data_IF_850657859206
#
_entry.id   IF_850657859206
#
_cell.length_a   1.000
_cell.length_b   1.000
_cell.length_c   1.000
_cell.angle_alpha   90.00
_cell.angle_beta   90.00
_cell.angle_gamma   90.00
#
_symmetry.space_group_name_H-M   'P 1'
#
loop_
_entity.id
_entity.type
_entity.pdbx_description
1 polymer ?
#
# COMPACT_ATOMS: atom_id res chain seq x y z
N UNK A 1 -8.45 2.73 12.53
CA UNK A 1 -9.90 2.04 11.37
C UNK A 1 -8.20 2.19 9.88
N UNK A 2 -6.76 2.57 9.70
CA UNK A 2 -6.40 2.12 8.65
C UNK A 2 -5.49 0.88 9.09
N UNK A 3 -5.39 0.61 10.47
CA UNK A 3 -4.49 -0.62 10.93
C UNK A 3 -5.25 -1.79 10.69
N UNK A 4 -6.82 -1.50 10.56
CA UNK A 4 -7.65 -2.84 9.68
C UNK A 4 -7.91 -2.87 8.55
N UNK A 5 -7.80 -1.81 7.81
CA UNK A 5 -7.68 -1.78 6.34
C UNK A 5 -7.06 -2.78 6.08
N UNK A 6 -5.56 -2.20 6.28
CA UNK A 6 -4.29 -2.38 5.67
C UNK A 6 -3.38 -4.15 6.08
N UNK A 7 -4.12 -4.44 7.22
CA UNK A 7 -3.46 -5.33 8.28
C UNK A 7 -3.84 -6.30 7.37
N UNK A 8 -5.59 -6.40 7.34
CA UNK A 8 -6.48 -7.65 6.68
C UNK A 8 -6.22 -8.25 5.13
N UNK A 9 -5.77 -6.76 4.93
CA UNK A 9 -5.55 -7.12 3.30
C UNK A 9 -4.04 -7.66 3.10
N UNK A 10 -2.76 -7.26 4.24
CA UNK A 10 -1.76 -8.18 4.09
C UNK A 10 -2.09 -9.55 4.82
N UNK A 11 -2.83 -9.52 5.17
CA UNK A 11 -3.19 -10.94 5.91
C UNK A 11 -3.16 -12.21 5.01
N UNK A 12 -3.92 -11.66 3.40
CA UNK A 12 -4.19 -12.37 2.42
C UNK A 12 -3.12 -13.58 2.06
N UNK A 13 -1.72 -13.43 2.45
CA UNK A 13 -0.43 -14.21 2.05
C UNK A 13 -0.73 -15.35 3.13
N UNK A 14 -1.08 -15.27 4.30
CA UNK A 14 -1.61 -15.83 5.50
C UNK A 14 -2.85 -16.77 5.06
N UNK A 15 -3.09 -16.80 4.14
CA UNK A 15 -4.05 -17.72 4.25
C UNK A 15 -3.93 -18.43 2.90
N UNK A 16 -3.00 -17.96 1.81
CA UNK A 16 -2.21 -19.09 0.84
C UNK A 16 -2.45 -20.52 0.78
N UNK A 17 -1.43 -20.57 2.02
CA UNK A 17 -1.35 -22.13 2.43
C UNK A 17 -2.68 -22.84 2.38
N UNK A 18 -3.97 -22.34 3.28
CA UNK A 18 -4.95 -22.66 3.59
C UNK A 18 -5.67 -23.49 1.89
N UNK A 19 -5.62 -22.28 1.04
CA UNK A 19 -6.29 -22.27 -0.39
C UNK A 19 -5.67 -23.01 -1.10
N UNK A 20 -3.97 -23.78 -1.20
CA UNK A 20 -3.47 -24.25 -1.93
C UNK A 20 -4.08 -25.71 -1.52
N UNK A 21 -3.78 -26.02 0.01
CA UNK A 21 -4.22 -27.61 0.57
C UNK A 21 -5.75 -27.74 0.50
N UNK A 22 -6.34 -26.82 0.38
CA UNK A 22 -7.93 -27.07 0.53
C UNK A 22 -8.83 -27.77 -1.12
N UNK A 23 -8.21 -26.54 -2.35
CA UNK A 23 -8.70 -26.40 -3.29
C UNK A 23 -8.06 -26.89 -4.38
N UNK A 24 -6.56 -27.22 -4.16
CA UNK A 24 -5.41 -27.30 -5.44
C UNK A 24 -5.18 -26.45 -6.16
N UNK A 25 -5.41 -25.10 -6.00
CA UNK A 25 -5.02 -23.77 -6.49
C UNK A 25 -3.84 -23.85 -7.07
N UNK A 26 -3.39 -23.03 -7.79
CA UNK A 26 -2.11 -22.95 -8.33
C UNK A 26 -1.74 -21.64 -7.87
N UNK A 27 -0.72 -20.75 -7.19
CA UNK A 27 -0.03 -19.59 -6.51
C UNK A 27 -0.89 -18.30 -7.56
N UNK A 28 -0.74 -18.56 -8.75
CA UNK A 28 -0.68 -17.91 -9.67
C UNK A 28 -2.26 -17.04 -9.95
N UNK A 29 -3.39 -18.46 -10.10
CA UNK A 29 -4.51 -17.97 -10.10
C UNK A 29 -4.72 -17.43 -8.44
N UNK A 30 -4.45 -17.77 -7.54
CA UNK A 30 -4.56 -17.88 -5.89
C UNK A 30 -4.49 -15.78 -5.69
N UNK A 31 -2.22 -15.19 -6.11
CA UNK A 31 -2.42 -14.21 -6.51
C UNK A 31 -3.17 -13.23 -7.16
N UNK A 32 -3.97 -13.97 -8.26
CA UNK A 32 -4.58 -12.87 -9.38
C UNK A 32 -5.92 -12.46 -8.64
N UNK A 33 -6.41 -13.04 -7.32
CA UNK A 33 -7.44 -12.52 -6.60
C UNK A 33 -6.66 -10.71 -6.43
N UNK A 34 -5.65 -11.08 -5.85
CA UNK A 34 -4.85 -10.05 -5.34
C UNK A 34 -4.49 -9.05 -5.85
N UNK A 35 -3.85 -9.41 -7.63
CA UNK A 35 -4.05 -8.25 -8.97
C UNK A 35 -5.56 -7.60 -8.83
N UNK A 36 -6.41 -8.29 -8.83
CA UNK A 36 -7.65 -7.59 -9.19
C UNK A 36 -8.26 -6.80 -8.16
N UNK A 37 -7.89 -7.34 -6.59
CA UNK A 37 -8.42 -6.23 -5.45
C UNK A 37 -7.73 -4.87 -5.94
N UNK A 38 -5.82 -5.17 -6.40
CA UNK A 38 -5.19 -4.17 -6.17
C UNK A 38 -5.48 -3.05 -7.50
N UNK A 39 -5.82 -3.17 -8.77
CA UNK A 39 -6.49 -2.97 -9.74
C UNK A 39 -8.02 -1.79 -9.45
N UNK A 40 -8.95 -2.94 -8.78
CA UNK A 40 -10.34 -2.15 -8.56
C UNK A 40 -10.30 -0.99 -7.74
N UNK A 41 -8.71 -1.60 -6.37
CA UNK A 41 -8.61 0.37 -5.52
C UNK A 41 -8.31 1.31 -6.54
N UNK A 42 -7.11 1.01 -6.79
CA UNK A 42 -6.36 1.99 -7.34
C UNK A 42 -6.98 2.73 -8.06
N UNK A 43 -8.31 2.32 -8.76
CA UNK A 43 -9.37 2.56 -9.89
C UNK A 43 -10.23 3.49 -8.83
N UNK A 44 -11.12 2.90 -7.68
CA UNK A 44 -12.14 3.04 -6.64
C UNK A 44 -11.40 4.40 -5.91
N UNK A 45 -10.36 4.22 -5.81
CA UNK A 45 -9.60 5.82 -5.06
C UNK A 45 -9.75 6.85 -5.59
N UNK A 46 -9.90 7.18 -6.87
CA UNK A 46 -10.61 8.15 -7.72
C UNK A 46 -12.02 8.38 -7.58
N UNK A 47 -12.71 7.54 -7.99
CA UNK A 47 -13.99 7.52 -7.71
C UNK A 47 -14.51 8.28 -6.58
N UNK A 48 -14.00 7.40 -5.18
CA UNK A 48 -14.14 7.63 -3.70
C UNK A 48 -14.09 8.97 -3.36
N UNK A 49 -12.81 9.57 -3.76
CA UNK A 49 -12.89 11.22 -3.30
C UNK A 49 -13.63 11.82 -3.87
N UNK A 50 -14.29 11.78 -4.88
CA UNK A 50 -15.28 12.24 -5.69
C UNK A 50 -16.61 12.08 -5.05
N UNK A 51 -16.95 11.03 -4.80
CA UNK A 51 -18.39 10.71 -4.28
C UNK A 51 -18.21 10.96 -2.93
N UNK A 52 -17.20 11.27 -2.11
CA UNK A 52 -16.95 11.87 -0.94
C UNK A 52 -17.21 13.31 -0.44
N UNK A 53 -17.22 13.92 -2.16
CA UNK A 53 -17.20 15.73 -2.04
C UNK A 53 -18.84 15.41 -2.28
N UNK A 54 -19.49 14.80 -2.78
CA UNK A 54 -21.20 15.20 -3.18
C UNK A 54 -21.47 14.19 -1.68
N UNK A 55 -21.41 13.04 -1.29
CA UNK A 55 -22.39 12.63 -0.29
C UNK A 55 -21.63 12.87 0.89
N UNK A 56 -20.29 13.32 0.80
CA UNK A 56 -20.13 12.89 2.78
C UNK A 56 -18.87 12.08 3.19
N UNK A 57 -17.97 12.60 3.80
CA UNK A 57 -16.72 11.31 3.51
C UNK A 57 -17.33 10.32 4.61
N UNK A 58 -18.00 10.55 5.75
CA UNK A 58 -18.30 9.76 6.28
C UNK A 58 -19.70 8.73 5.67
N UNK A 59 -20.56 9.18 5.45
CA UNK A 59 -21.18 8.04 4.71
C UNK A 59 -20.18 7.51 3.67
N UNK A 60 -19.74 7.56 2.85
CA UNK A 60 -19.20 7.30 1.85
C UNK A 60 -18.13 6.01 2.52
N UNK A 61 -17.42 6.22 3.89
CA UNK A 61 -16.54 5.72 4.65
C UNK A 61 -17.36 4.02 5.35
N UNK A 62 -18.50 4.95 5.52
CA UNK A 62 -19.45 3.89 6.46
C UNK A 62 -20.04 2.92 5.70
N UNK A 63 -20.26 3.31 4.24
CA UNK A 63 -20.60 2.36 3.26
C UNK A 63 -19.87 1.04 2.93
N UNK A 64 -18.43 1.66 2.90
CA UNK A 64 -17.32 1.22 2.15
C UNK A 64 -16.89 -0.17 3.21
N UNK A 65 -16.69 0.62 4.30
CA UNK A 65 -16.62 -0.78 5.84
C UNK A 65 -17.58 -1.66 6.20
N UNK A 66 -18.54 -1.83 5.41
CA UNK A 66 -20.32 -2.28 5.29
C UNK A 66 -19.37 -3.82 4.06
N UNK A 67 -19.03 -2.87 3.06
CA UNK A 67 -18.68 -3.44 1.73
C UNK A 67 -17.87 -4.55 2.23
N UNK A 68 -16.77 -3.71 2.72
CA UNK A 68 -15.45 -4.66 3.75
C UNK A 68 -15.59 -5.74 4.62
N UNK A 69 -16.34 -5.58 5.44
CA UNK A 69 -16.89 -6.58 6.38
C UNK A 69 -17.69 -7.55 5.73
N UNK A 70 -18.32 -7.46 4.68
CA UNK A 70 -19.14 -8.29 4.09
C UNK A 70 -18.25 -9.25 3.33
N UNK A 71 -17.37 -8.53 2.78
CA UNK A 71 -16.12 -8.88 2.02
C UNK A 71 -15.09 -10.31 2.59
N UNK A 72 -14.82 -10.11 3.88
CA UNK A 72 -14.35 -10.99 4.74
C UNK A 72 -14.85 -11.96 4.81
N UNK A 73 -16.51 -11.67 5.37
CA UNK A 73 -17.64 -12.87 5.61
C UNK A 73 -17.91 -14.00 4.62
N UNK A 74 -18.06 -13.27 3.36
CA UNK A 74 -18.28 -14.13 2.13
C UNK A 74 -17.02 -14.69 2.03
N UNK A 75 -15.50 -13.84 2.09
CA UNK A 75 -14.06 -15.22 2.50
C UNK A 75 -13.95 -16.53 3.13
N UNK A 76 -14.95 -16.69 4.32
CA UNK A 76 -15.56 -17.43 4.94
C UNK A 76 -16.21 -18.90 3.73
N UNK A 77 -16.95 -18.42 3.03
CA UNK A 77 -17.41 -18.81 2.36
C UNK A 77 -17.03 -19.21 0.98
N UNK A 78 -15.80 -19.22 0.54
CA UNK A 78 -15.52 -19.50 -1.06
C UNK A 78 -15.52 -20.98 -1.03
N UNK A 79 -15.61 -21.63 -2.27
CA UNK A 79 -15.61 -23.12 -3.04
C UNK A 79 -15.17 -22.94 -4.06
N UNK A 80 -15.29 -21.62 -5.08
CA UNK A 80 -14.70 -21.39 -6.40
C UNK A 80 -13.61 -20.12 -6.50
N UNK A 81 -12.85 -20.37 -7.85
CA UNK A 81 -11.60 -19.52 -7.95
C UNK A 81 -12.69 -18.04 -8.08
N UNK A 82 -13.91 -17.92 -8.98
CA UNK A 82 -15.08 -17.05 -8.76
C UNK A 82 -15.41 -16.58 -7.78
N UNK A 83 -15.45 -16.89 -6.65
CA UNK A 83 -16.11 -16.43 -5.40
C UNK A 83 -14.74 -15.87 -4.92
N UNK A 84 -13.43 -16.39 -5.12
CA UNK A 84 -12.53 -15.51 -4.41
C UNK A 84 -12.41 -14.22 -5.23
N UNK A 85 -12.27 -14.42 -6.39
CA UNK A 85 -11.99 -13.01 -7.23
C UNK A 85 -13.32 -12.14 -7.07
N UNK A 86 -14.44 -12.51 -6.89
CA UNK A 86 -15.70 -11.52 -6.60
C UNK A 86 -15.67 -11.10 -4.99
N UNK A 87 -15.03 -11.82 -4.05
CA UNK A 87 -15.17 -11.76 -2.79
C UNK A 87 -14.12 -10.53 -2.49
N UNK A 88 -12.94 -11.20 -2.58
CA UNK A 88 -11.72 -10.51 -2.70
C UNK A 88 -11.30 -9.61 -3.36
N UNK A 89 -11.38 -9.92 -4.63
CA UNK A 89 -10.91 -8.66 -5.56
C UNK A 89 -12.21 -7.51 -5.72
N UNK A 90 -12.91 -7.81 -5.45
CA UNK A 90 -14.17 -6.62 -6.12
C UNK A 90 -14.57 -6.69 -4.66
N UNK A 91 -14.81 -6.84 -3.58
CA UNK A 91 -15.65 -6.28 -2.66
C UNK A 91 -14.90 -6.02 -1.64
N UNK A 92 -13.80 -6.50 -1.53
CA UNK A 92 -12.39 -5.78 -0.19
C UNK A 92 -11.89 -4.75 -0.95
N UNK A 93 -11.67 -4.38 -2.23
CA UNK A 93 -11.21 -3.69 -2.94
C UNK A 93 -11.93 -2.56 -3.03
N UNK A 94 -13.49 -2.51 -3.02
CA UNK A 94 -14.57 -1.46 -2.86
C UNK A 94 -14.50 -0.92 -1.39
N UNK A 95 -14.37 -1.98 -0.19
CA UNK A 95 -14.47 -1.52 0.97
C UNK A 95 -12.63 -0.80 1.52
N UNK A 96 -12.10 -1.44 0.25
CA UNK A 96 -10.88 -0.07 0.88
C UNK A 96 -10.60 0.94 0.39
N UNK A 97 -11.30 1.08 -0.39
CA UNK A 97 -11.33 2.62 -1.70
C UNK A 97 -10.99 3.95 -0.79
N UNK A 98 -11.81 3.97 0.31
CA UNK A 98 -11.68 5.17 1.29
C UNK A 98 -10.52 5.62 1.81
N UNK A 99 -9.78 5.07 1.59
CA UNK A 99 -8.05 5.37 2.07
C UNK A 99 -7.83 7.12 1.18
N UNK A 100 -7.92 7.20 -0.16
CA UNK A 100 -7.93 9.05 -0.04
C UNK A 100 -9.06 9.68 0.56
N UNK A 101 -10.14 9.42 0.70
CA UNK A 101 -11.01 10.39 1.64
C UNK A 101 -10.75 10.42 2.97
N UNK A 102 -9.69 9.42 3.48
CA UNK A 102 -9.98 9.37 5.04
C UNK A 102 -8.52 10.32 5.12
N UNK A 103 -7.38 10.46 4.49
CA UNK A 103 -6.36 11.54 4.33
C UNK A 103 -6.92 12.71 3.77
N UNK A 104 -7.63 13.04 3.31
CA UNK A 104 -8.44 14.25 2.43
C UNK A 104 -8.88 14.81 3.77
N UNK A 105 -9.74 13.74 4.70
CA UNK A 105 -10.37 14.67 5.74
C UNK A 105 -9.55 14.87 7.20
N UNK A 106 -8.31 14.16 7.29
CA UNK A 106 -7.05 14.52 8.11
C UNK A 106 -6.81 16.07 7.63
N UNK A 107 -6.28 16.43 6.49
CA UNK A 107 -5.74 17.13 6.10
C UNK A 107 -6.42 18.37 6.14
N UNK A 108 -8.25 18.10 5.83
CA UNK A 108 -9.11 19.34 6.70
C UNK A 108 -9.25 20.05 7.72
N UNK A 109 -8.80 18.85 8.67
CA UNK A 109 -8.74 19.02 10.31
C UNK A 109 -7.36 19.83 10.74
N UNK A 110 -6.35 19.56 10.53
CA UNK A 110 -4.87 20.14 10.51
C UNK A 110 -4.48 20.80 9.77
N UNK A 111 -4.67 22.00 9.86
CA UNK A 111 -3.64 23.21 9.00
C UNK A 111 -2.27 23.77 9.03
N UNK A 112 -2.27 23.50 10.66
CA UNK A 112 -0.75 23.77 10.78
C UNK A 112 0.48 22.47 10.92
N UNK A 113 -0.33 21.50 10.93
CA UNK A 113 0.87 19.96 11.55
C UNK A 113 -0.05 18.93 10.37
N UNK A 114 -0.23 19.62 9.03
CA UNK A 114 -0.30 18.37 7.75
C UNK A 114 0.19 17.46 7.96
N UNK A 115 1.28 17.01 7.57
CA UNK A 115 2.46 16.19 7.69
C UNK A 115 2.73 15.25 8.54
N UNK A 116 2.75 16.23 9.79
CA UNK A 116 2.75 14.32 11.18
C UNK A 116 1.29 14.27 11.50
N UNK A 117 0.32 14.90 11.23
CA UNK A 117 -1.10 14.10 11.48
C UNK A 117 -1.64 12.96 10.19
N UNK A 118 -0.82 13.18 9.06
CA UNK A 118 -1.15 12.41 7.93
C UNK A 118 -0.09 11.12 8.39
N UNK A 119 1.02 11.37 8.75
CA UNK A 119 2.39 10.50 9.38
C UNK A 119 1.36 9.72 10.31
N UNK A 120 0.77 10.10 11.21
CA UNK A 120 0.19 9.44 12.31
C UNK A 120 -0.66 8.41 12.06
N UNK A 121 -1.59 8.82 10.54
CA UNK A 121 -2.84 8.46 9.93
C UNK A 121 -2.33 7.18 9.14
N UNK A 122 -1.05 7.24 8.52
CA UNK A 122 -0.22 6.58 7.63
C UNK A 122 0.65 5.34 8.65
N UNK A 123 0.73 5.36 10.16
CA UNK A 123 1.93 4.60 10.93
C UNK A 123 0.95 3.65 11.45
N UNK A 124 -0.68 4.02 11.12
CA UNK A 124 -1.83 2.72 11.34
C UNK A 124 -1.61 1.99 10.10
N UNK A 125 -1.22 2.17 8.82
CA UNK A 125 -0.95 1.13 8.31
C UNK A 125 0.25 -0.10 8.73
N UNK A 126 1.24 0.91 8.97
CA UNK A 126 2.37 -0.30 9.53
C UNK A 126 2.01 -1.27 11.02
N UNK A 127 1.29 -0.70 11.92
CA UNK A 127 0.80 -0.96 12.70
C UNK A 127 -0.23 -2.24 12.25
N UNK A 128 -1.17 -2.09 11.34
CA UNK A 128 -1.63 -3.38 10.95
C UNK A 128 -1.07 -4.36 9.89
N UNK A 129 -0.01 -3.99 9.47
CA UNK A 129 1.00 -4.78 8.96
C UNK A 129 1.44 -5.74 9.81
N UNK A 130 1.90 -5.23 10.68
CA UNK A 130 3.07 -5.63 11.70
C UNK A 130 1.72 -6.42 12.71
N UNK A 131 0.44 -6.31 13.25
CA UNK A 131 -0.10 -7.00 14.24
C UNK A 131 -0.54 -7.93 13.55
N UNK A 132 -1.89 -7.82 12.54
CA UNK A 132 -3.22 -8.55 11.69
C UNK A 132 -2.38 -9.59 10.95
N UNK A 133 -1.63 -9.82 10.48
CA UNK A 133 -1.11 -11.08 9.76
C UNK A 133 -0.67 -12.44 11.10
N UNK A 134 0.31 -11.90 11.98
CA UNK A 134 0.66 -12.83 13.03
C UNK A 134 -0.63 -13.21 13.85
N UNK A 135 -1.48 -13.00 13.79
CA UNK A 135 -3.25 -12.68 14.67
C UNK A 135 -3.86 -13.67 13.53
N UNK A 136 -3.68 -12.76 12.31
CA UNK A 136 -5.00 -13.92 11.35
C UNK A 136 -4.04 -15.60 11.61
N UNK A 137 -2.68 -16.00 11.29
CA UNK A 137 -2.30 -16.95 11.45
C UNK A 137 -2.53 -17.60 12.60
N UNK A 138 -2.23 -17.65 13.86
CA UNK A 138 -2.94 -17.45 14.90
C UNK A 138 -4.28 -17.97 14.77
N UNK A 139 -5.43 -17.22 14.23
CA UNK A 139 -6.76 -18.04 14.35
C UNK A 139 -6.77 -18.95 13.75
N UNK A 140 -6.55 -18.66 12.19
CA UNK A 140 -6.52 -20.03 11.46
C UNK A 140 -6.13 -21.45 12.53
N UNK A 141 -4.90 -21.24 13.07
CA UNK A 141 -4.32 -22.68 13.87
C UNK A 141 -5.53 -23.20 14.89
N UNK A 142 -6.08 -22.15 15.37
CA UNK A 142 -7.13 -22.25 16.68
C UNK A 142 -8.69 -22.69 15.99
N UNK A 143 -9.29 -22.34 15.20
CA UNK A 143 -10.38 -22.33 14.41
C UNK A 143 -10.51 -22.43 13.03
N UNK A 144 -9.13 -22.84 12.30
CA UNK A 144 -9.26 -23.06 11.07
C UNK A 144 -9.38 -21.86 9.86
N UNK A 145 -9.23 -21.69 8.84
CA UNK A 145 -9.27 -20.54 7.89
C UNK A 145 -10.78 -19.72 7.91
N UNK A 146 -11.72 -21.00 7.75
CA UNK A 146 -12.99 -20.34 7.42
C UNK A 146 -13.61 -19.27 8.74
N UNK A 147 -13.23 -20.34 9.43
CA UNK A 147 -13.66 -19.58 11.20
C UNK A 147 -12.76 -18.07 10.99
N UNK A 148 -11.52 -17.68 10.86
CA UNK A 148 -10.73 -16.71 11.16
C UNK A 148 -11.67 -15.82 10.02
N UNK A 149 -11.69 -15.98 9.09
CA UNK A 149 -11.88 -14.81 8.20
C UNK A 149 -13.67 -14.13 8.92
N UNK A 150 -14.31 -14.85 9.14
CA UNK A 150 -15.38 -14.68 10.20
C UNK A 150 -15.49 -13.57 11.14
N UNK A 151 -14.39 -14.11 12.30
CA UNK A 151 -13.73 -13.40 13.02
C UNK A 151 -13.33 -12.06 12.40
N UNK A 152 -12.32 -12.01 11.55
CA UNK A 152 -11.63 -11.20 11.03
C UNK A 152 -12.86 -10.08 10.44
N UNK A 153 -13.82 -10.61 9.46
CA UNK A 153 -15.31 -10.00 9.35
C UNK A 153 -15.93 -9.36 10.13
N UNK A 154 -16.32 -10.09 11.32
CA UNK A 154 -16.82 -9.34 12.63
C UNK A 154 -16.46 -8.02 12.89
N UNK A 155 -14.77 -8.23 13.36
CA UNK A 155 -13.59 -7.55 14.19
C UNK A 155 -13.53 -6.21 13.17
N UNK A 156 -13.26 -6.27 11.67
CA UNK A 156 -12.96 -5.45 10.73
C UNK A 156 -14.46 -4.47 10.60
N UNK A 157 -15.68 -4.85 10.57
CA UNK A 157 -16.79 -4.62 10.56
C UNK A 157 -17.12 -3.97 11.89
N UNK A 158 -16.91 -4.30 13.08
CA UNK A 158 -17.29 -3.46 14.24
C UNK A 158 -16.50 -2.51 14.56
N UNK A 159 -15.12 -2.38 14.32
CA UNK A 159 -14.24 -1.36 14.13
C UNK A 159 -14.13 -0.06 13.40
N UNK A 160 -14.21 -0.95 12.01
CA UNK A 160 -14.49 0.37 10.52
C UNK A 160 -15.88 1.24 10.93
N UNK A 161 -17.07 0.24 11.38
CA UNK A 161 -17.97 1.45 10.95
C UNK A 161 -17.99 2.22 12.44
N UNK A 162 -17.60 1.64 13.72
CA UNK A 162 -17.47 2.32 14.62
C UNK A 162 -16.95 3.87 14.54
N UNK A 163 -15.50 3.55 14.47
CA UNK A 163 -14.68 4.36 14.06
C UNK A 163 -15.10 5.42 12.51
N UNK A 164 -16.07 5.24 11.78
CA UNK A 164 -16.64 5.89 11.02
C UNK A 164 -17.54 6.75 11.35
N UNK A 165 -18.23 6.42 12.59
CA UNK A 165 -18.92 7.41 13.06
C UNK A 165 -19.00 8.57 14.29
N UNK A 166 -17.91 8.33 14.19
CA UNK A 166 -16.44 9.46 15.12
C UNK A 166 -16.35 10.34 14.22
N UNK A 167 -16.13 10.06 12.67
CA UNK A 167 -15.93 10.86 11.99
C UNK A 167 -16.51 12.19 11.67
N UNK A 168 -16.28 13.57 11.83
CA UNK A 168 -16.52 14.49 11.56
C UNK A 168 -15.92 15.70 10.52
N UNK A 169 -16.43 16.17 9.51
CA UNK A 169 -16.54 16.84 8.78
C UNK A 169 -16.18 18.80 9.48
N UNK A 170 -15.40 19.34 9.08
CA UNK A 170 -15.71 20.67 9.82
C UNK A 170 -16.52 21.70 8.95
N UNK A 171 -17.10 22.29 10.05
CA UNK A 171 -17.92 23.57 9.12
C UNK A 171 -17.66 24.22 8.15
N UNK A 172 -18.13 24.93 7.18
CA UNK A 172 -17.83 25.78 6.03
C UNK A 172 -17.05 26.74 7.25
N UNK A 173 -17.89 27.08 8.07
CA UNK A 173 -17.77 28.56 8.99
C UNK A 173 -16.61 28.32 9.70
N UNK A 174 -15.86 27.15 9.95
CA UNK A 174 -14.77 26.33 11.23
C UNK A 174 -13.69 26.36 10.31
N UNK A 175 -13.93 26.32 8.78
CA UNK A 175 -13.00 26.88 7.61
C UNK A 175 -12.48 28.43 7.42
N UNK A 176 -13.43 28.32 7.20
CA UNK A 176 -13.58 30.14 7.16
C UNK A 176 -12.74 30.76 8.08
N UNK A 177 -12.86 30.67 9.32
CA UNK A 177 -12.39 31.38 10.54
C UNK A 177 -11.20 30.66 10.40
N UNK A 178 -10.67 29.66 10.37
CA UNK A 178 -9.35 29.07 10.16
C UNK A 178 -7.97 30.10 9.13
N UNK A 179 -8.94 29.78 8.40
CA UNK A 179 -8.30 30.18 6.74
C UNK A 179 -7.78 31.22 6.41
N UNK A 180 -8.19 32.62 7.28
CA UNK A 180 -7.73 33.92 7.28
C UNK A 180 -8.14 34.66 5.82
N UNK A 181 -9.26 34.10 5.24
CA UNK A 181 -9.90 34.79 4.18
C UNK A 181 -8.99 34.73 2.80
N UNK A 182 -9.30 35.09 1.58
CA UNK A 182 -9.03 35.01 0.46
C UNK A 182 -7.71 36.05 0.06
N UNK A 183 -6.85 36.26 0.66
CA UNK A 183 -5.67 37.09 0.65
C UNK A 183 -4.78 36.52 1.72
N UNK A 184 -4.83 35.22 1.81
CA UNK A 184 -3.69 34.38 2.40
C UNK A 184 -2.50 34.28 1.63
N UNK A 185 -1.45 33.96 1.26
CA UNK A 185 -0.14 34.01 0.45
C UNK A 185 -0.29 32.44 0.12
N UNK A 186 -0.91 31.83 0.30
CA UNK A 186 -0.92 30.17 -0.03
C UNK A 186 -2.36 30.28 -1.42
N UNK A 187 -3.05 31.31 -1.95
CA UNK A 187 -3.42 31.23 -2.65
C UNK A 187 -2.66 31.28 -4.19
N UNK A 188 -1.59 31.92 -4.20
CA UNK A 188 -0.85 32.28 -4.82
C UNK A 188 -0.28 31.17 -5.81
N UNK A 189 0.19 30.52 -4.58
CA UNK A 189 1.11 29.07 -4.77
C UNK A 189 -0.07 27.96 -5.32
N UNK A 190 -1.27 28.22 -5.31
CA UNK A 190 -1.84 26.67 -5.93
C UNK A 190 -1.57 27.03 -7.49
N UNK A 191 -1.07 27.92 -7.81
CA UNK A 191 -0.67 28.02 -9.44
C UNK A 191 0.71 28.05 -9.60
N UNK A 192 1.20 27.73 -9.16
CA UNK A 192 2.70 27.51 -9.31
C UNK A 192 2.60 26.23 -10.51
N UNK A 193 3.78 25.75 -11.15
CA UNK A 193 4.45 24.76 -12.03
C UNK A 193 3.17 24.34 -12.85
N UNK A 194 3.54 22.74 -13.59
CA UNK A 194 3.27 22.61 -14.97
C UNK A 194 1.82 22.33 -15.43
N UNK A 195 1.18 21.96 -15.92
CA UNK A 195 -0.59 21.52 -16.06
C UNK A 195 0.24 19.95 -16.54
N UNK A 196 -0.85 19.50 -16.15
CA UNK A 196 -1.19 17.74 -16.11
C UNK A 196 -0.24 17.60 -17.82
N UNK A 197 -0.70 18.12 -18.94
CA UNK A 197 -0.56 18.11 -20.00
C UNK A 197 0.95 18.24 -20.31
N UNK A 198 1.33 19.33 -19.59
CA UNK A 198 2.62 20.23 -20.07
C UNK A 198 3.19 18.63 -19.02
N UNK A 199 3.43 18.35 -18.05
CA UNK A 199 4.20 17.93 -17.06
C UNK A 199 4.48 16.21 -17.76
N UNK A 200 3.10 15.27 -18.36
CA UNK A 200 3.35 14.06 -18.85
C UNK A 200 4.33 14.11 -19.81
N UNK A 201 3.98 15.20 -20.85
CA UNK A 201 5.41 15.01 -21.97
C UNK A 201 7.05 15.42 -21.74
N UNK A 202 6.70 15.07 -20.18
CA UNK A 202 8.30 15.12 -19.94
C UNK A 202 9.17 13.78 -19.29
N UNK A 203 10.64 13.79 -19.63
CA UNK A 203 11.64 12.49 -19.08
C UNK A 203 10.58 12.26 -17.48
N UNK A 204 10.86 13.59 -17.05
CA UNK A 204 10.53 13.42 -15.07
C UNK A 204 9.34 12.43 -14.85
N UNK A 205 8.19 12.62 -15.83
CA UNK A 205 6.60 11.97 -15.55
C UNK A 205 6.98 10.55 -16.22
N UNK A 206 7.60 10.56 -16.93
CA UNK A 206 7.71 8.98 -16.99
C UNK A 206 8.66 8.20 -16.09
N UNK A 207 9.93 8.55 -15.46
CA UNK A 207 10.54 7.99 -14.52
C UNK A 207 9.97 7.91 -13.43
N UNK A 208 9.23 9.25 -12.92
CA UNK A 208 7.87 9.13 -12.22
C UNK A 208 7.05 7.58 -11.94
N UNK A 209 6.41 7.61 -13.12
CA UNK A 209 5.57 6.28 -13.57
C UNK A 209 6.69 5.09 -13.01
N UNK A 210 7.66 4.92 -13.63
CA UNK A 210 8.39 4.19 -13.77
C UNK A 210 8.83 3.82 -12.16
N UNK A 211 9.31 4.73 -11.47
CA UNK A 211 9.35 4.47 -10.09
C UNK A 211 8.16 4.08 -9.21
N UNK A 212 7.08 4.53 -9.63
CA UNK A 212 5.71 3.85 -8.96
C UNK A 212 5.33 2.38 -9.10
N UNK A 213 6.09 1.92 -10.39
CA UNK A 213 5.45 0.61 -10.73
C UNK A 213 6.71 -0.70 -10.30
N UNK A 214 7.72 0.20 -10.46
CA UNK A 214 8.64 -0.93 -9.78
C UNK A 214 8.35 -0.93 -8.59
N UNK A 215 7.95 0.23 -7.61
CA UNK A 215 7.87 -0.21 -6.30
C UNK A 215 6.65 -0.83 -6.10
N UNK A 216 5.68 -0.58 -6.23
CA UNK A 216 4.59 -1.43 -6.21
C UNK A 216 4.79 -2.86 -6.82
N UNK A 217 5.06 -2.89 -7.73
CA UNK A 217 5.39 -4.51 -8.53
C UNK A 217 6.06 -5.32 -7.43
N UNK A 218 7.52 -5.18 -6.63
CA UNK A 218 8.28 -5.50 -5.46
C UNK A 218 7.43 -5.81 -4.44
N UNK A 219 6.61 -4.56 -3.60
CA UNK A 219 6.22 -4.28 -2.66
C UNK A 219 5.15 -5.53 -2.25
N UNK A 220 3.98 -5.74 -3.77
CA UNK A 220 2.47 -6.79 -3.54
C UNK A 220 3.32 -7.93 -3.65
N UNK A 221 4.56 -8.07 -5.05
CA UNK A 221 5.12 -9.59 -4.93
C UNK A 221 5.35 -10.25 -3.19
N UNK A 222 5.85 -9.33 -2.97
CA UNK A 222 6.80 -9.96 -1.78
C UNK A 222 5.67 -9.82 -0.54
N UNK A 223 4.84 -9.18 -0.13
CA UNK A 223 3.59 -9.35 0.75
C UNK A 223 2.68 -9.97 0.54
N UNK A 224 2.35 -10.75 -0.87
CA UNK A 224 1.79 -11.84 -1.27
C UNK A 224 2.36 -13.08 -1.04
N UNK A 225 3.72 -13.09 -1.41
CA UNK A 225 4.52 -14.92 -1.49
C UNK A 225 5.79 -14.87 -0.22
N UNK A 226 5.70 -13.49 0.17
CA UNK A 226 6.70 -14.26 1.59
C UNK A 226 6.59 -14.79 2.48
N UNK A 227 5.42 -15.45 3.23
CA UNK A 227 4.71 -15.87 4.05
C UNK A 227 4.84 -17.99 3.46
N UNK A 228 4.41 -17.56 2.34
CA UNK A 228 4.46 -18.92 1.35
C UNK A 228 5.81 -19.75 1.25
N UNK A 229 6.75 -18.97 1.04
CA UNK A 229 7.47 -18.88 0.65
C UNK A 229 8.86 -19.58 1.41
N UNK A 230 8.29 -18.81 2.91
CA UNK A 230 9.04 -18.90 4.39
C UNK A 230 8.73 -20.45 5.18
N UNK A 231 7.86 -20.12 4.73
CA UNK A 231 6.72 -22.06 4.55
C UNK A 231 7.10 -23.07 3.88
N UNK A 232 7.66 -22.68 2.97
CA UNK A 232 8.13 -23.48 1.88
C UNK A 232 9.50 -23.87 2.10
N UNK A 233 10.39 -23.38 3.06
CA UNK A 233 11.73 -23.66 3.54
C UNK A 233 11.41 -23.92 5.13
N UNK A 234 10.60 -24.65 5.22
CA UNK A 234 9.98 -25.26 6.78
C UNK A 234 10.44 -24.52 7.70
N UNK A 235 9.90 -23.07 7.25
CA UNK A 235 10.21 -22.09 8.54
C UNK A 235 8.28 -22.32 8.78
N UNK A 236 8.17 -22.75 10.78
CA UNK A 236 6.89 -22.58 10.92
C UNK A 236 6.04 -21.50 10.75
N UNK A 237 5.31 -21.96 10.53
CA UNK A 237 3.63 -20.95 9.91
C UNK A 237 3.86 -19.35 10.74
N UNK A 238 4.00 -19.93 12.01
CA UNK A 238 4.24 -18.76 13.15
C UNK A 238 5.35 -17.46 12.78
N UNK A 239 6.53 -18.03 12.43
CA UNK A 239 7.47 -17.40 12.47
C UNK A 239 7.12 -16.65 11.30
N UNK A 240 7.06 -17.83 10.09
CA UNK A 240 6.84 -17.08 8.49
C UNK A 240 5.75 -15.65 8.50
N UNK A 241 4.70 -15.94 9.44
CA UNK A 241 4.12 -14.86 9.63
C UNK A 241 4.54 -13.25 10.34
N UNK A 242 5.67 -13.53 10.85
CA UNK A 242 6.38 -12.78 11.73
C UNK A 242 7.20 -11.48 10.55
N UNK A 243 7.36 -12.18 9.30
CA UNK A 243 8.27 -11.32 8.43
C UNK A 243 7.02 -10.27 7.82
N UNK A 244 5.71 -10.40 8.18
CA UNK A 244 5.13 -9.11 7.65
C UNK A 244 5.14 -8.40 8.74
N UNK A 245 4.92 -8.70 10.42
CA UNK A 245 4.93 -7.95 11.83
C UNK A 245 6.18 -6.78 11.24
N UNK A 246 7.71 -7.77 10.69
CA UNK A 246 9.44 -7.14 10.55
C UNK A 246 8.76 -5.69 9.52
N UNK A 247 8.28 -6.43 8.59
CA UNK A 247 8.05 -5.35 7.30
C UNK A 247 6.69 -4.17 7.83
N UNK A 248 6.20 -4.44 8.63
CA UNK A 248 5.08 -3.46 8.83
C UNK A 248 5.68 -2.42 10.26
N UNK A 249 6.66 -3.11 10.99
CA UNK A 249 7.09 -2.25 11.96
C UNK A 249 8.22 -1.23 11.58
N UNK A 250 9.30 -1.77 10.49
CA UNK A 250 10.21 -1.35 9.91
C UNK A 250 9.70 -0.09 9.20
N UNK A 251 8.25 -0.55 8.42
CA UNK A 251 7.90 0.56 7.32
C UNK A 251 7.88 2.05 8.05
N UNK A 252 7.34 1.80 9.70
CA UNK A 252 6.93 2.74 10.54
C UNK A 252 8.22 3.79 10.66
N UNK A 253 9.03 3.24 10.96
CA UNK A 253 10.54 3.55 11.05
C UNK A 253 11.22 4.47 10.00
N UNK A 254 10.91 3.56 8.65
CA UNK A 254 11.45 4.00 7.91
C UNK A 254 10.49 5.83 6.98
N UNK A 255 9.05 5.13 7.15
CA UNK A 255 8.54 6.93 6.93
C UNK A 255 9.26 8.00 7.38
N UNK A 256 9.45 8.07 9.06
CA UNK A 256 9.82 8.92 9.71
C UNK A 256 11.12 8.89 9.34
N UNK A 257 12.32 8.20 9.29
CA UNK A 257 13.67 8.67 8.73
C UNK A 257 13.78 9.04 7.86
N UNK A 258 13.47 8.56 6.44
CA UNK A 258 13.43 8.69 5.06
C UNK A 258 12.53 9.94 5.12
N UNK A 259 11.61 10.73 5.75
CA UNK A 259 10.74 11.59 5.34
C UNK A 259 11.53 13.13 6.16
N UNK A 260 12.36 12.56 7.26
CA UNK A 260 13.67 13.36 7.76
C UNK A 260 14.90 13.59 7.18
N UNK A 261 15.02 12.30 6.35
CA UNK A 261 16.43 12.77 5.56
C UNK A 261 16.05 13.41 3.93
N UNK A 262 14.80 13.67 3.92
CA UNK A 262 14.24 14.21 2.15
C UNK A 262 14.28 15.41 2.98
N UNK A 263 13.67 16.18 4.21
CA UNK A 263 13.82 17.24 4.64
C UNK A 263 15.06 18.18 4.53
N UNK A 264 16.10 17.08 5.73
CA UNK A 264 17.76 17.81 5.89
C UNK A 264 18.30 17.61 4.10
N UNK A 265 17.96 16.39 3.22
CA UNK A 265 19.18 16.72 1.98
C UNK A 265 18.34 16.70 0.98
N UNK A 266 17.71 16.02 0.60
CA UNK A 266 16.66 16.23 -0.86
C UNK A 266 15.95 14.68 -1.07
N UNK A 267 14.82 15.16 -1.22
CA UNK A 267 13.78 14.04 -1.44
C UNK A 267 14.39 12.57 -2.72
N UNK A 268 15.47 13.66 -3.49
CA UNK A 268 15.97 12.39 -4.37
C UNK A 268 16.67 11.17 -3.98
N UNK A 269 17.88 11.64 -2.92
CA UNK A 269 18.88 11.29 -1.72
C UNK A 269 18.29 9.99 -1.22
N UNK A 270 17.04 10.54 -0.65
CA UNK A 270 16.26 9.45 0.30
C UNK A 270 15.56 8.53 -0.31
N UNK A 271 15.17 8.78 -1.65
CA UNK A 271 14.36 7.89 -2.77
C UNK A 271 15.48 7.00 -2.84
N UNK A 272 16.74 7.17 -3.60
CA UNK A 272 17.85 6.63 -4.00
C UNK A 272 18.75 5.54 -2.56
N UNK A 273 18.47 6.29 -1.77
CA UNK A 273 18.47 5.05 -0.29
C UNK A 273 17.48 4.44 -0.14
N UNK A 274 16.30 4.37 -0.34
CA UNK A 274 15.48 3.74 -0.14
C UNK A 274 14.91 2.25 -1.50
N UNK A 275 15.33 2.81 -2.63
CA UNK A 275 15.38 2.11 -3.75
C UNK A 275 17.38 1.43 -3.58
N UNK A 276 17.69 1.48 -3.00
CA UNK A 276 19.34 0.70 -2.50
C UNK A 276 18.84 -0.59 -1.49
N UNK A 277 18.17 0.30 -0.33
CA UNK A 277 17.74 -0.43 0.49
C UNK A 277 16.87 -1.55 -0.06
N UNK A 278 16.17 -1.76 -0.93
CA UNK A 278 15.03 -2.63 -1.19
C UNK A 278 15.74 -3.72 -1.96
N UNK A 279 16.67 -2.98 -2.88
CA UNK A 279 17.01 -3.90 -4.05
C UNK A 279 18.25 -5.00 -3.24
N UNK A 280 19.05 -4.25 -2.57
CA UNK A 280 19.86 -5.29 -1.69
C UNK A 280 19.16 -6.09 -0.62
N UNK A 281 17.95 -5.70 0.15
CA UNK A 281 17.24 -6.74 0.43
C UNK A 281 16.50 -7.80 -0.42
N UNK A 282 16.26 -7.43 -1.77
CA UNK A 282 15.88 -8.41 -2.34
C UNK A 282 17.09 -9.25 -2.90
N UNK A 283 18.13 -9.18 -2.80
CA UNK A 283 19.05 -9.87 -2.83
C UNK A 283 19.49 -10.96 -2.29
N UNK A 284 19.37 -10.01 -0.67
CA UNK A 284 19.79 -10.83 0.30
C UNK A 284 18.62 -12.17 0.33
N UNK A 285 17.42 -12.09 0.43
CA UNK A 285 16.54 -13.05 0.18
C UNK A 285 16.58 -14.08 -0.52
N UNK A 286 17.23 -13.98 -1.61
CA UNK A 286 17.47 -15.50 -2.51
C UNK A 286 18.13 -16.47 -2.00
N UNK A 287 19.36 -16.28 -1.26
CA UNK A 287 20.15 -17.66 -0.39
C UNK A 287 19.82 -17.48 0.89
N UNK A 288 18.32 -16.77 1.29
CA UNK A 288 17.98 -17.09 2.38
C UNK A 288 17.32 -18.67 3.22
N UNK A 289 17.63 -18.96 3.56
CA UNK A 289 17.01 -20.71 4.55
C UNK A 289 17.00 -20.28 6.28
N UNK A 290 16.87 -19.26 6.71
CA UNK A 290 16.85 -19.09 8.29
C UNK A 290 16.27 -18.27 8.28
N UNK A 291 15.64 -18.08 10.05
CA UNK A 291 14.66 -17.01 10.47
C UNK A 291 14.95 -15.90 10.49
N UNK A 292 16.32 -15.61 11.26
CA UNK A 292 16.46 -14.42 11.04
C UNK A 292 16.95 -13.67 9.99
N UNK A 293 17.77 -14.72 8.96
CA UNK A 293 18.05 -13.74 7.83
C UNK A 293 16.45 -13.24 7.03
N UNK A 294 15.22 -14.06 7.28
CA UNK A 294 14.10 -13.78 6.56
C UNK A 294 13.47 -12.08 7.92
N UNK A 295 14.05 -12.27 8.92
CA UNK A 295 13.70 -11.03 9.75
C UNK A 295 14.70 -9.79 9.75
N UNK A 296 15.52 -10.49 8.38
CA UNK A 296 16.70 -8.87 8.26
C UNK A 296 16.27 -8.48 7.03
N UNK A 297 15.94 -9.41 6.16
CA UNK A 297 15.42 -8.73 5.24
C UNK A 297 13.91 -8.18 4.90
N UNK A 298 12.93 -8.96 5.92
CA UNK A 298 11.83 -8.22 6.39
C UNK A 298 11.92 -6.65 7.15
N UNK A 299 13.04 -6.39 7.79
CA UNK A 299 13.16 -4.65 8.72
C UNK A 299 13.57 -4.32 7.71
N UNK A 300 15.22 -4.43 6.57
CA UNK A 300 15.23 -3.73 5.76
C UNK A 300 14.63 -3.48 4.45
N UNK A 301 13.94 -4.53 4.00
CA UNK A 301 12.96 -4.11 3.07
C UNK A 301 10.96 -3.28 3.70
N UNK A 302 10.76 -3.38 4.92
CA UNK A 302 10.35 -2.75 5.20
C UNK A 302 10.55 -1.22 5.45
N UNK A 303 11.41 -1.29 5.69
CA UNK A 303 12.18 0.33 6.11
C UNK A 303 12.28 1.06 4.69
N UNK A 304 12.79 0.41 4.24
CA UNK A 304 12.66 0.72 2.33
C UNK A 304 11.31 1.00 1.72
N UNK A 305 10.42 -0.09 2.06
CA UNK A 305 9.00 0.27 1.78
C UNK A 305 8.18 1.94 2.41
N UNK A 306 8.47 1.55 3.98
CA UNK A 306 8.21 3.01 4.30
C UNK A 306 8.67 4.37 3.95
N UNK A 307 10.17 4.27 3.95
CA UNK A 307 10.48 5.57 2.85
C UNK A 307 10.66 5.87 1.86
N UNK A 308 9.72 4.94 0.24
CA UNK A 308 8.99 5.44 -0.54
C UNK A 308 8.32 5.63 -0.21
N UNK A 309 6.94 5.36 0.74
CA UNK A 309 5.85 5.62 0.61
C UNK A 309 5.37 7.05 1.07
N UNK A 310 6.20 7.69 2.00
CA UNK A 310 6.70 9.02 2.06
C UNK A 310 7.29 9.78 1.12
N UNK A 311 7.66 9.31 0.08
CA UNK A 311 8.63 10.31 -0.90
C UNK A 311 7.55 10.73 -2.10
N UNK A 312 6.83 10.02 -2.16
CA UNK A 312 6.44 10.01 -3.77
C UNK A 312 5.48 11.40 -4.00
N UNK A 313 4.73 12.38 -2.85
CA UNK A 313 4.19 12.95 -2.90
C UNK A 313 5.16 14.58 -2.93
N UNK A 314 5.99 14.59 -1.98
CA UNK A 314 6.90 15.53 -1.73
C UNK A 314 7.64 15.75 -3.64
N UNK A 315 8.15 14.61 -3.79
CA UNK A 315 9.14 14.47 -4.90
C UNK A 315 8.12 14.73 -6.44
N UNK A 316 6.48 14.79 -6.40
CA UNK A 316 5.84 15.16 -7.45
C UNK A 316 5.89 16.76 -7.09
N UNK A 317 5.33 16.92 -5.96
CA UNK A 317 5.56 18.81 -6.07
C UNK A 317 7.15 19.17 -5.96
N UNK A 318 8.17 18.61 -5.57
CA UNK A 318 9.57 19.32 -6.41
C UNK A 318 9.59 19.45 -8.29
N UNK A 319 9.46 18.31 -8.64
CA UNK A 319 9.60 18.16 -9.37
C UNK A 319 8.99 19.00 -11.06
N UNK A 320 7.13 18.73 -10.41
CA UNK A 320 6.10 19.84 -11.26
C UNK A 320 5.49 20.88 -10.80
N UNK A 321 5.75 21.16 -9.73
CA UNK A 321 5.12 22.37 -8.64
C UNK A 321 3.62 21.97 -8.38
N UNK A 322 2.23 22.72 -7.60
CA UNK A 322 1.71 22.45 -6.94
C UNK A 322 0.42 22.60 -7.91
N UNK A 323 0.40 23.34 -8.76
CA UNK A 323 -0.50 23.37 -10.09
C UNK A 323 -1.65 22.27 -10.44
N UNK A 324 -1.32 20.65 -10.63
CA UNK A 324 -1.65 19.37 -11.01
C UNK A 324 -1.09 18.69 -10.16
N UNK A 325 -0.76 18.93 -9.00
CA UNK A 325 0.05 18.09 -8.24
C UNK A 325 -1.03 16.11 -8.16
N UNK A 326 -1.83 16.65 -7.92
CA UNK A 326 -2.93 15.43 -7.11
C UNK A 326 -3.23 14.21 -8.20
N UNK A 327 -3.28 15.04 -9.55
CA UNK A 327 -3.48 14.43 -10.95
C UNK A 327 -2.19 13.44 -10.91
N UNK A 328 -1.26 14.33 -11.30
CA UNK A 328 -0.04 13.73 -11.66
C UNK A 328 0.39 12.57 -10.44
N UNK A 329 0.16 12.72 -9.12
CA UNK A 329 0.16 11.89 -8.09
C UNK A 329 -0.18 10.42 -8.19
N UNK A 330 -1.81 10.74 -8.63
CA UNK A 330 -2.54 9.45 -9.02
C UNK A 330 -2.37 8.72 -10.06
N UNK A 331 -1.87 9.57 -10.79
CA UNK A 331 -1.17 8.75 -12.96
C UNK A 331 -0.07 8.01 -12.47
N UNK A 332 0.81 8.58 -11.36
CA UNK A 332 1.73 7.39 -11.13
C UNK A 332 1.50 6.44 -10.14
N UNK A 333 0.37 6.83 -9.26
CA UNK A 333 -0.23 5.76 -8.20
C UNK A 333 -0.68 5.15 -9.47
N UNK A 334 -1.77 5.16 -10.47
CA UNK A 334 -2.39 4.14 -10.99
C UNK A 334 -1.39 3.32 -11.76
N UNK A 335 -0.44 4.25 -12.46
CA UNK A 335 0.40 2.84 -13.26
C UNK A 335 1.51 2.43 -12.05
N UNK A 336 1.60 2.49 -10.87
CA UNK A 336 2.05 1.54 -9.86
C UNK A 336 1.06 0.20 -9.21
N UNK A 337 -0.26 0.93 -9.65
CA UNK A 337 -1.46 -0.51 -9.21
C UNK A 337 -1.07 -1.36 -10.11
N UNK A 338 -1.03 -1.23 -11.72
CA UNK A 338 -0.81 -2.13 -12.88
C UNK A 338 0.64 -2.90 -11.90
N UNK A 339 1.85 -2.06 -11.66
CA UNK A 339 2.40 -3.20 -11.08
C UNK A 339 2.08 -3.98 -9.82
N UNK A 340 1.68 -3.70 -8.88
CA UNK A 340 1.39 -4.46 -7.69
C UNK A 340 0.14 -5.27 -8.42
N UNK A 341 -0.64 -5.41 -9.46
CA UNK A 341 -1.55 -6.38 -9.90
C UNK A 341 -0.79 -7.36 -10.75
N UNK A 342 0.47 -6.93 -11.20
CA UNK A 342 0.82 -7.83 -12.31
C UNK A 342 2.11 -8.69 -11.38
N UNK A 343 2.86 -7.73 -10.65
CA UNK A 343 4.01 -8.34 -9.80
C UNK A 343 3.87 -9.67 -9.35
N UNK A 344 2.68 -10.15 -8.42
CA UNK A 344 2.00 -11.20 -8.11
C UNK A 344 1.82 -12.55 -8.68
N UNK A 345 1.17 -12.14 -9.55
CA UNK A 345 0.86 -13.04 -11.16
C UNK A 345 2.01 -13.78 -11.56
N UNK A 346 2.91 -12.38 -11.69
CA UNK A 346 4.04 -13.42 -12.48
C UNK A 346 5.11 -13.85 -11.36
N UNK A 347 5.38 -13.55 -10.24
CA UNK A 347 5.65 -14.69 -9.30
C UNK A 347 5.17 -15.26 -8.72
N UNK A 348 3.67 -15.73 -8.46
CA UNK A 348 3.50 -17.09 -8.77
C UNK A 348 3.29 -17.98 -9.74
N UNK A 349 3.33 -17.53 -11.16
CA UNK A 349 4.08 -18.67 -12.62
C UNK A 349 5.12 -18.83 -12.36
N UNK A 350 6.20 -17.97 -12.16
CA UNK A 350 7.23 -18.15 -12.23
C UNK A 350 7.53 -19.92 -10.92
N UNK A 351 6.67 -19.33 -9.74
CA UNK A 351 6.81 -20.20 -8.76
C UNK A 351 6.01 -21.43 -9.35
N UNK A 352 5.37 -21.94 -9.82
CA UNK A 352 4.46 -22.91 -10.64
C UNK A 352 5.17 -23.47 -11.24
N UNK A 353 5.75 -22.56 -12.37
CA UNK A 353 6.66 -23.44 -13.52
C UNK A 353 8.30 -23.98 -13.16
N UNK A 354 8.21 -23.55 -11.78
CA UNK A 354 10.17 -23.89 -11.81
C UNK A 354 10.28 -24.42 -10.46
N UNK A 355 9.21 -24.03 -9.80
CA UNK A 355 9.25 -24.88 -7.94
C UNK A 355 9.45 -24.33 -6.96
N UNK A 356 10.68 -22.37 -7.62
CA UNK A 356 10.97 -21.52 -6.83
C UNK A 356 10.70 -20.21 -6.79
N UNK A 357 11.14 -19.47 -6.02
CA UNK A 357 10.60 -17.79 -6.03
C UNK A 357 11.98 -17.21 -6.24
N UNK A 358 13.10 -17.64 -6.79
CA UNK A 358 14.47 -17.70 -7.15
C UNK A 358 14.08 -16.78 -8.44
N UNK A 359 13.55 -16.91 -9.96
CA UNK A 359 13.74 -16.26 -10.79
C UNK A 359 12.48 -14.50 -9.94
N UNK A 360 11.86 -15.15 -9.28
CA UNK A 360 10.75 -13.80 -8.88
C UNK A 360 11.56 -12.88 -8.09
N UNK A 361 12.03 -13.43 -6.99
CA UNK A 361 13.38 -12.38 -6.44
C UNK A 361 14.16 -11.75 -7.27
N UNK A 362 14.96 -12.18 -8.37
CA UNK A 362 15.66 -11.28 -8.90
C UNK A 362 15.29 -10.79 -10.26
N UNK A 363 14.01 -10.91 -10.55
CA UNK A 363 12.83 -9.66 -10.89
C UNK A 363 13.07 -8.55 -10.56
N UNK A 364 12.52 -8.65 -9.17
CA UNK A 364 12.21 -7.73 -7.86
C UNK A 364 13.46 -6.95 -8.08
N UNK A 365 14.20 -7.43 -7.58
CA UNK A 365 16.00 -6.69 -7.36
C UNK A 365 16.36 -6.02 -8.62
N UNK A 366 15.84 -6.85 -9.44
CA UNK A 366 16.56 -5.79 -11.41
C UNK A 366 15.42 -4.62 -11.19
N UNK A 367 13.87 -4.78 -11.51
CA UNK A 367 13.02 -3.50 -11.21
C UNK A 367 13.41 -2.76 -10.37
N UNK A 368 14.03 -2.91 -8.91
CA UNK A 368 14.48 -2.35 -7.70
C UNK A 368 16.10 -1.33 -8.30
N UNK A 369 16.57 -2.05 -8.69
CA UNK A 369 17.74 -1.00 -9.30
C UNK A 369 17.55 0.05 -10.43
N UNK A 370 16.56 -0.71 -11.30
CA UNK A 370 16.14 -0.13 -12.78
C UNK A 370 15.59 1.42 -12.10
N UNK A 371 14.87 1.07 -10.42
CA UNK A 371 14.26 2.41 -9.67
C UNK A 371 15.31 3.26 -9.17
N UNK A 372 16.04 2.59 -8.62
CA UNK A 372 17.41 3.83 -8.08
C UNK A 372 17.66 4.26 -9.26
N UNK A 373 18.10 3.84 -10.47
CA UNK A 373 19.11 4.30 -11.46
C UNK A 373 17.94 5.47 -12.10
N UNK A 374 16.81 5.31 -12.06
CA UNK A 374 15.76 5.93 -12.41
C UNK A 374 15.70 7.54 -11.73
N UNK A 375 15.56 7.04 -10.37
CA UNK A 375 15.85 8.09 -9.42
C UNK A 375 17.12 8.87 -9.06
N UNK A 376 18.10 8.33 -9.88
CA UNK A 376 19.10 9.42 -9.84
C UNK A 376 19.24 9.53 -11.25
N UNK A 377 18.39 9.63 -12.10
CA UNK A 377 18.46 10.55 -13.54
C UNK A 377 16.73 11.49 -13.43
N UNK A 378 16.77 11.75 -12.51
CA UNK A 378 15.57 12.69 -12.02
C UNK A 378 16.18 14.15 -11.76
N UNK A 379 15.90 15.06 -12.70
CA UNK A 379 16.73 16.14 -12.82
C UNK A 379 15.38 17.40 -11.90
N UNK A 380 16.22 18.29 -11.28
CA UNK A 380 15.17 19.51 -11.03
C UNK A 380 15.27 20.36 -12.27
N UNK A 381 14.58 20.56 -12.44
CA UNK A 381 13.63 21.51 -13.41
C UNK A 381 13.45 22.76 -12.54
N UNK A 382 14.28 24.01 -12.90
CA UNK A 382 13.68 25.54 -12.24
C UNK A 382 12.49 25.34 -12.64
N UNK A 383 11.21 25.58 -12.10
CA UNK A 383 10.36 26.13 -12.53
C UNK A 383 9.77 27.77 -13.03
N UNK A 384 9.95 27.93 -13.98
CA UNK A 384 10.08 29.31 -14.71
C UNK A 384 8.49 29.56 -14.73
#
# INVERSE_FOLDING_TARGET
MMTMIWGTFNSFGVFFGPFIREFGWTRAITSGASALNTMIFGILCVFSAGLSERLGPRRVITVCSIILGLGYFFMARVTTTSDLYLYYGVFVAIGMSPYIPLLSLVARWFTTNRGRMNAIVLSGMGLGIMLVPPMANQLISMVQWRNSYLVIAIVTLMITVAASQFLKVPSHQALEDRDGGPDTPWADRRNEGLSFRQAVRTREFALLCWLYFSFLFCLVSITVHIVIHAIGLDIPATHAALTLSFIGGACILGMNVMGNIADRFSNKIALGVSYSLMGCSLVWVIPSHSEWSFYLFSTAFGFAYGGMQVLFSPLVAELFGTRAHGVILGTGALVGSIGAAIGPIIAGYIFDASGSYTLAFILCAVLAFTGLASSLLLQRRPLS
#
